data_IF_585414273270
#
_entry.id   IF_585414273270
#
_cell.length_a   1.000
_cell.length_b   1.000
_cell.length_c   1.000
_cell.angle_alpha   90.00
_cell.angle_beta   90.00
_cell.angle_gamma   90.00
#
_symmetry.space_group_name_H-M   'P 1'
#
loop_
_entity.id
_entity.type
_entity.pdbx_description
1 polymer ?
#
# COMPACT_ATOMS: atom_id res chain seq x y z
N UNK A 1 -15.11 13.70 -34.13
CA UNK A 1 -16.15 13.21 -33.42
C UNK A 1 -15.96 13.22 -31.95
N UNK A 2 -16.50 13.54 -31.06
CA UNK A 2 -16.55 14.27 -29.21
C UNK A 2 -17.30 12.70 -28.95
N UNK A 3 -16.31 12.08 -27.58
CA UNK A 3 -16.42 11.11 -26.85
C UNK A 3 -16.82 11.61 -25.71
N UNK A 4 -17.62 12.29 -25.38
CA UNK A 4 -17.81 12.44 -23.52
C UNK A 4 -17.87 11.03 -22.81
N UNK A 5 -16.57 10.68 -22.43
CA UNK A 5 -16.64 9.75 -21.49
C UNK A 5 -17.59 10.01 -19.76
N UNK A 6 -18.64 9.91 -19.20
CA UNK A 6 -19.43 10.29 -18.42
C UNK A 6 -18.76 9.64 -16.96
N UNK A 7 -17.87 10.90 -16.23
CA UNK A 7 -17.36 10.31 -15.05
C UNK A 7 -18.31 10.27 -13.53
N UNK A 8 -18.68 9.32 -13.31
CA UNK A 8 -19.56 8.59 -12.27
C UNK A 8 -18.64 9.14 -11.04
N UNK A 9 -18.99 10.11 -10.30
CA UNK A 9 -18.59 10.77 -8.49
C UNK A 9 -19.75 9.94 -7.78
N UNK A 10 -19.30 8.79 -6.71
CA UNK A 10 -19.74 8.52 -6.01
C UNK A 10 -19.23 8.99 -4.64
N UNK A 11 -20.37 9.81 -4.34
CA UNK A 11 -20.55 10.33 -3.08
C UNK A 11 -20.64 9.34 -1.73
N UNK A 12 -20.49 9.20 -0.93
CA UNK A 12 -20.46 8.58 0.39
C UNK A 12 -20.21 9.30 1.28
N UNK A 13 -21.88 10.08 1.83
CA UNK A 13 -22.14 10.56 2.93
C UNK A 13 -21.87 9.41 4.24
N UNK A 14 -21.01 10.20 5.23
CA UNK A 14 -20.68 9.23 6.44
C UNK A 14 -21.62 10.64 7.70
N UNK A 15 -22.88 10.39 7.60
CA UNK A 15 -23.62 10.48 8.89
C UNK A 15 -23.06 9.92 10.40
N UNK A 16 -22.02 10.96 10.70
CA UNK A 16 -22.26 10.72 12.28
C UNK A 16 -22.71 11.77 13.52
N UNK A 17 -23.51 10.31 13.62
CA UNK A 17 -24.35 10.85 14.71
C UNK A 17 -23.77 11.46 16.17
N UNK A 18 -23.76 12.64 16.42
CA UNK A 18 -23.79 13.39 17.76
C UNK A 18 -24.51 13.82 18.20
N UNK A 19 -25.44 13.44 19.41
CA UNK A 19 -26.23 13.77 20.29
C UNK A 19 -25.87 14.99 20.86
N UNK A 20 -26.76 16.34 21.06
CA UNK A 20 -27.21 16.85 22.55
C UNK A 20 -25.96 17.04 23.72
N UNK A 21 -25.70 18.91 23.69
CA UNK A 21 -25.92 19.23 24.83
C UNK A 21 -26.25 20.84 24.80
N UNK A 22 -26.56 21.26 25.49
CA UNK A 22 -27.49 22.95 25.76
C UNK A 22 -26.73 23.87 25.30
N UNK A 23 -27.51 25.24 24.76
CA UNK A 23 -27.35 26.47 25.05
C UNK A 23 -25.96 27.09 25.24
N UNK A 24 -25.89 28.23 24.17
CA UNK A 24 -25.20 29.51 24.32
C UNK A 24 -24.69 30.05 22.71
N UNK A 25 -25.54 30.82 21.73
CA UNK A 25 -24.47 31.23 20.71
C UNK A 25 -22.48 31.21 20.57
N UNK A 26 -22.71 30.31 19.55
CA UNK A 26 -21.21 30.81 18.72
C UNK A 26 -21.77 30.67 17.41
N UNK A 27 -21.80 31.44 16.21
CA UNK A 27 -21.05 31.60 15.06
C UNK A 27 -20.59 30.67 14.49
N UNK A 28 -20.74 29.57 14.00
CA UNK A 28 -20.27 28.67 13.32
C UNK A 28 -19.29 29.70 12.54
N UNK A 29 -17.92 30.16 12.64
CA UNK A 29 -17.33 30.38 12.25
C UNK A 29 -16.13 29.53 10.99
N UNK A 30 -17.29 29.00 10.10
CA UNK A 30 -16.35 27.84 9.07
C UNK A 30 -15.19 28.19 8.14
N UNK A 31 -14.33 28.40 8.93
CA UNK A 31 -12.90 27.91 8.35
C UNK A 31 -12.81 27.18 7.59
N UNK A 32 -12.25 27.72 6.22
CA UNK A 32 -12.44 27.41 4.88
C UNK A 32 -11.03 26.09 5.38
N UNK A 33 -12.81 24.76 4.67
CA UNK A 33 -12.09 23.54 4.99
C UNK A 33 -11.08 23.48 3.56
N UNK A 34 -10.08 23.49 3.36
CA UNK A 34 -9.10 23.36 2.49
C UNK A 34 -9.38 22.02 2.39
N UNK A 35 -9.95 21.31 1.88
CA UNK A 35 -10.53 19.88 1.61
C UNK A 35 -9.08 19.51 0.84
N UNK A 36 -7.63 19.19 1.19
CA UNK A 36 -6.42 18.76 0.87
C UNK A 36 -7.30 17.45 -0.43
N UNK A 37 -7.30 17.61 -1.27
CA UNK A 37 -7.87 16.65 -2.78
C UNK A 37 -6.37 15.94 -2.71
N UNK A 38 -6.22 15.08 -2.27
CA UNK A 38 -4.86 14.30 -2.22
C UNK A 38 -5.08 13.22 -3.99
N UNK A 39 -4.52 13.89 -4.68
CA UNK A 39 -4.83 12.97 -5.83
C UNK A 39 -4.48 11.56 -5.72
N UNK A 40 -5.78 10.31 -5.91
CA UNK A 40 -5.79 9.45 -5.81
C UNK A 40 -4.47 8.72 -7.14
N UNK A 41 -3.46 8.51 -6.93
CA UNK A 41 -2.83 8.28 -8.09
C UNK A 41 -3.28 6.60 -8.40
N UNK A 42 -3.86 6.03 -9.26
CA UNK A 42 -4.17 4.96 -10.11
C UNK A 42 -3.21 4.48 -10.65
N UNK A 43 -2.83 3.01 -9.93
CA UNK A 43 -1.70 2.41 -10.24
C UNK A 43 -2.37 1.62 -11.45
N UNK A 44 -1.03 1.91 -12.85
CA UNK A 44 -1.39 1.48 -14.14
C UNK A 44 -0.51 -0.02 -14.33
N UNK A 45 0.45 0.34 -14.11
CA UNK A 45 1.58 -0.80 -14.44
C UNK A 45 0.96 -2.49 -13.64
N UNK A 46 0.70 -2.74 -14.95
CA UNK A 46 -0.16 -4.22 -14.72
C UNK A 46 1.12 -5.20 -13.90
N UNK A 47 2.19 -5.82 -14.17
CA UNK A 47 3.36 -6.29 -14.07
C UNK A 47 3.23 -6.15 -12.15
N UNK A 48 3.20 -4.67 -11.63
CA UNK A 48 3.06 -4.54 -10.71
C UNK A 48 1.74 -4.79 -9.82
N UNK A 49 0.43 -4.54 -10.35
CA UNK A 49 -0.85 -5.33 -10.25
C UNK A 49 -0.70 -6.42 -9.64
N UNK A 50 -0.23 -7.51 -10.98
CA UNK A 50 0.04 -8.85 -10.36
C UNK A 50 0.66 -9.33 -9.67
N UNK A 51 2.09 -9.05 -9.09
CA UNK A 51 3.11 -9.18 -7.89
C UNK A 51 2.13 -8.62 -6.70
N UNK A 52 1.92 -7.31 -6.51
CA UNK A 52 1.01 -6.88 -5.70
C UNK A 52 -0.55 -7.59 -4.83
N UNK A 53 -0.93 -8.59 -5.74
CA UNK A 53 -1.95 -9.43 -5.87
C UNK A 53 -1.07 -10.54 -5.21
N UNK A 54 -0.57 -11.55 -6.15
CA UNK A 54 0.05 -12.53 -6.18
C UNK A 54 1.36 -13.03 -4.55
N UNK A 55 2.00 -11.48 -4.99
CA UNK A 55 2.81 -12.14 -3.67
C UNK A 55 2.59 -11.25 -2.44
N UNK A 56 2.59 -9.76 -2.79
CA UNK A 56 2.62 -8.85 -1.23
C UNK A 56 1.58 -8.79 -0.74
N UNK A 57 -0.15 -9.08 -1.19
CA UNK A 57 -1.37 -8.76 -0.55
C UNK A 57 -1.41 -10.39 0.30
N UNK A 58 -1.07 -11.73 -0.85
CA UNK A 58 -1.27 -12.56 -1.01
C UNK A 58 -0.48 -13.22 0.85
N UNK A 59 0.62 -12.71 1.26
CA UNK A 59 1.76 -13.21 2.20
C UNK A 59 2.54 -12.28 2.99
N UNK A 60 2.70 -10.95 2.47
CA UNK A 60 3.29 -10.05 3.51
C UNK A 60 2.50 -9.04 3.94
N UNK A 61 1.53 -8.44 3.69
CA UNK A 61 1.14 -6.77 3.60
C UNK A 61 0.00 -7.31 5.04
N UNK A 62 -0.14 -9.02 5.27
CA UNK A 62 -0.90 -8.85 6.82
C UNK A 62 0.21 -8.56 8.01
N UNK A 63 1.19 -8.40 7.49
CA UNK A 63 2.86 -8.10 8.75
C UNK A 63 3.24 -6.63 7.77
N UNK A 64 2.91 -6.02 7.46
CA UNK A 64 3.61 -5.48 6.42
C UNK A 64 3.11 -4.38 5.95
N UNK A 65 2.28 -3.60 6.32
CA UNK A 65 1.51 -2.67 6.17
C UNK A 65 1.08 -1.14 7.28
N UNK A 66 0.84 -0.26 6.42
CA UNK A 66 0.74 0.99 6.94
C UNK A 66 0.48 0.74 8.77
N UNK A 67 -0.31 0.35 8.89
CA UNK A 67 -0.68 0.25 10.58
C UNK A 67 0.17 -0.38 11.30
N UNK A 68 1.15 -1.30 10.51
CA UNK A 68 2.28 -1.57 11.25
C UNK A 68 3.65 -1.23 11.00
N UNK A 69 3.67 -0.57 9.93
CA UNK A 69 4.72 0.60 9.83
C UNK A 69 4.82 1.79 10.95
N UNK A 70 3.77 2.25 11.54
CA UNK A 70 3.87 3.08 12.41
C UNK A 70 3.47 2.39 13.71
N UNK A 71 3.17 1.60 14.25
CA UNK A 71 3.41 0.35 15.73
C UNK A 71 4.30 -0.32 15.68
N UNK A 72 5.08 -0.86 14.50
CA UNK A 72 5.88 -1.72 14.68
C UNK A 72 7.53 -1.80 14.38
N UNK A 73 7.23 -0.28 13.81
CA UNK A 73 8.51 0.03 13.05
C UNK A 73 9.03 -1.45 11.96
N UNK A 74 7.84 -1.63 10.75
CA UNK A 74 7.36 -2.86 10.20
C UNK A 74 7.99 -1.80 8.62
N UNK A 75 8.36 -2.19 7.18
CA UNK A 75 8.38 -1.87 6.26
C UNK A 75 6.60 -1.67 5.97
N UNK A 76 6.45 -0.72 5.03
CA UNK A 76 4.89 -0.99 4.66
C UNK A 76 4.49 -1.24 3.22
N UNK A 77 4.93 -2.66 2.89
CA UNK A 77 4.89 -3.60 1.54
C UNK A 77 3.11 -2.98 0.65
N UNK A 78 2.38 -2.42 1.04
CA UNK A 78 1.19 -1.61 0.37
C UNK A 78 1.69 -0.76 -0.61
N UNK A 79 2.80 0.05 -0.49
CA UNK A 79 3.53 1.03 -1.41
C UNK A 79 4.36 0.48 -1.97
N UNK A 80 3.96 0.82 -3.07
CA UNK A 80 5.33 0.36 -4.74
C UNK A 80 6.51 1.61 -4.64
N UNK A 81 6.05 2.28 -3.91
CA UNK A 81 7.74 3.75 -3.77
C UNK A 81 8.80 2.92 -2.91
N UNK A 82 7.56 2.39 -1.47
CA UNK A 82 8.40 1.76 -0.39
C UNK A 82 9.13 0.60 -0.76
N UNK A 83 8.54 -0.53 -1.41
CA UNK A 83 9.16 -1.52 -2.18
C UNK A 83 10.33 -1.43 -3.28
N UNK A 84 10.20 -0.26 -3.87
CA UNK A 84 11.36 -0.05 -4.59
C UNK A 84 12.32 0.51 -3.95
N UNK A 85 12.28 1.59 -3.26
CA UNK A 85 13.10 2.01 -2.10
C UNK A 85 14.69 0.94 -1.16
N UNK A 86 13.45 -0.20 -0.81
CA UNK A 86 13.97 -1.20 -0.12
C UNK A 86 13.96 -2.72 -0.61
N UNK A 87 14.21 -2.21 -2.19
CA UNK A 87 14.14 -3.71 -3.04
C UNK A 87 15.46 -4.84 -3.02
N UNK A 88 16.49 -4.45 -2.66
CA UNK A 88 17.64 -5.42 -2.34
C UNK A 88 17.28 -6.15 -0.85
N UNK A 89 16.65 -5.05 0.24
CA UNK A 89 16.50 -5.75 1.43
C UNK A 89 15.01 -7.07 1.83
N UNK A 90 14.48 -6.67 0.87
CA UNK A 90 13.16 -7.44 0.31
C UNK A 90 13.75 -8.85 -0.34
N UNK A 91 14.19 -8.50 -1.25
CA UNK A 91 14.60 -9.77 -2.38
C UNK A 91 16.11 -10.33 -1.07
N UNK A 92 16.41 -9.93 -0.56
CA UNK A 92 17.48 -10.12 0.42
C UNK A 92 16.96 -12.04 1.82
N UNK A 93 15.61 -10.95 1.79
CA UNK A 93 14.96 -11.32 3.35
C UNK A 93 14.34 -13.13 2.21
N UNK A 94 13.63 -12.38 1.28
CA UNK A 94 12.93 -13.74 0.44
C UNK A 94 13.55 -14.83 -0.34
N UNK A 95 15.33 -14.87 -0.03
CA UNK A 95 15.95 -15.79 -0.83
C UNK A 95 17.00 -16.13 0.73
N UNK A 96 17.97 -15.53 0.61
CA UNK A 96 19.35 -15.82 1.22
C UNK A 96 19.11 -15.44 2.88
N UNK A 97 17.88 -15.12 3.45
CA UNK A 97 18.00 -15.21 4.88
C UNK A 97 17.70 -16.56 5.10
N UNK A 98 16.85 -17.33 4.15
CA UNK A 98 16.38 -18.77 4.40
C UNK A 98 17.58 -19.54 4.10
N UNK A 99 18.80 -19.18 3.07
CA UNK A 99 19.44 -20.04 2.93
C UNK A 99 20.74 -20.42 3.86
N UNK A 100 21.10 -19.22 4.83
CA UNK A 100 21.87 -18.83 5.68
C UNK A 100 21.84 -18.67 7.00
N UNK A 101 20.41 -19.11 6.89
CA UNK A 101 20.24 -19.37 9.17
C UNK A 101 20.88 -18.43 9.69
N UNK A 102 21.31 -17.35 9.57
CA UNK A 102 21.88 -16.32 10.08
C UNK A 102 20.83 -15.14 11.38
N UNK A 103 20.10 -15.44 10.45
CA UNK A 103 18.57 -14.71 11.00
C UNK A 103 16.98 -15.10 11.56
N UNK A 104 16.63 -14.97 12.41
CA UNK A 104 15.24 -15.64 13.57
C UNK A 104 14.40 -15.49 11.95
N UNK A 105 14.06 -17.29 11.90
CA UNK A 105 13.07 -17.49 11.08
C UNK A 105 11.83 -17.60 11.86
N UNK A 106 10.62 -16.90 11.56
CA UNK A 106 9.64 -16.35 12.48
C UNK A 106 8.66 -18.47 11.94
N UNK A 107 8.41 -18.91 13.53
CA UNK A 107 7.95 -20.28 13.40
C UNK A 107 6.65 -20.60 12.46
N UNK A 108 6.42 -19.84 11.88
CA UNK A 108 5.23 -19.49 10.58
C UNK A 108 5.32 -18.49 9.97
N UNK A 109 5.59 -19.42 8.52
CA UNK A 109 5.86 -18.70 6.97
C UNK A 109 7.06 -19.56 6.49
N UNK A 110 6.24 -19.93 4.85
CA UNK A 110 7.11 -20.90 4.42
C UNK A 110 7.85 -19.60 3.66
N UNK A 111 8.99 -20.38 2.53
CA UNK A 111 9.59 -19.42 2.02
C UNK A 111 8.73 -18.68 0.87
N UNK A 112 8.81 -17.84 0.01
CA UNK A 112 8.35 -17.27 -0.75
C UNK A 112 8.94 -18.16 -2.26
N UNK A 113 8.01 -18.94 -3.26
CA UNK A 113 8.05 -19.16 -4.43
C UNK A 113 9.60 -18.76 -5.40
N UNK A 114 10.25 -19.46 -5.88
CA UNK A 114 11.22 -19.30 -6.86
C UNK A 114 10.25 -18.25 -8.26
N UNK A 115 9.27 -18.78 -8.32
CA UNK A 115 8.59 -18.46 -9.47
C UNK A 115 8.22 -16.95 -8.96
N UNK A 116 7.64 -16.52 -7.67
CA UNK A 116 7.44 -15.18 -7.24
C UNK A 116 8.23 -14.59 -7.28
N UNK A 117 9.64 -14.74 -6.73
CA UNK A 117 11.20 -14.29 -6.88
C UNK A 117 11.67 -13.96 -8.12
N UNK A 118 11.55 -14.77 -9.34
CA UNK A 118 11.33 -14.54 -10.41
C UNK A 118 10.78 -13.26 -10.66
N UNK A 119 9.53 -13.21 -10.93
CA UNK A 119 8.71 -12.42 -11.12
C UNK A 119 8.63 -10.89 -10.36
N UNK A 120 9.22 -10.93 -9.19
CA UNK A 120 9.92 -9.40 -8.75
C UNK A 120 11.16 -9.19 -9.28
N UNK A 121 11.66 -10.43 -9.67
CA UNK A 121 13.74 -9.84 -10.91
C UNK A 121 12.96 -9.23 -11.67
N UNK A 122 12.29 -9.64 -12.68
CA UNK A 122 11.58 -9.37 -13.59
C UNK A 122 10.76 -8.14 -13.69
N UNK A 123 9.95 -7.59 -12.65
CA UNK A 123 9.38 -6.43 -12.90
C UNK A 123 10.48 -4.83 -12.30
N UNK A 124 11.25 -5.82 -11.27
CA UNK A 124 12.61 -4.39 -11.18
C UNK A 124 13.82 -4.08 -12.12
N UNK A 125 13.85 -5.39 -13.50
CA UNK A 125 14.71 -5.33 -13.99
C UNK A 125 13.66 -4.15 -15.52
N UNK A 126 12.69 -4.52 -15.23
CA UNK A 126 11.63 -3.32 -16.38
C UNK A 126 11.58 -2.26 -16.35
N UNK A 127 11.91 -1.97 -14.79
CA UNK A 127 11.54 -0.63 -14.60
C UNK A 127 12.70 0.49 -14.99
N UNK A 128 13.82 -0.33 -14.84
CA UNK A 128 15.40 -0.02 -15.59
C UNK A 128 15.83 0.42 -16.81
N UNK A 129 14.91 0.31 -17.30
CA UNK A 129 14.59 0.43 -19.06
C UNK A 129 13.69 1.44 -19.45
N UNK A 130 13.27 2.39 -18.17
CA UNK A 130 12.08 3.66 -18.73
C UNK A 130 13.24 4.63 -18.30
#
# INVERSE_FOLDING_TARGET
>A
MKHLSTFMLIFVFLFTSCTFDNKGKSTLLFKDITTAITPIEIETDQAYLKLQKNLFKASCTKCHNAETAIKKDRLDLTKKKLILENYDDILYRMTDAFDMGFDYMPEEGGPVSAALIDELKAWKTSLDHL
#
